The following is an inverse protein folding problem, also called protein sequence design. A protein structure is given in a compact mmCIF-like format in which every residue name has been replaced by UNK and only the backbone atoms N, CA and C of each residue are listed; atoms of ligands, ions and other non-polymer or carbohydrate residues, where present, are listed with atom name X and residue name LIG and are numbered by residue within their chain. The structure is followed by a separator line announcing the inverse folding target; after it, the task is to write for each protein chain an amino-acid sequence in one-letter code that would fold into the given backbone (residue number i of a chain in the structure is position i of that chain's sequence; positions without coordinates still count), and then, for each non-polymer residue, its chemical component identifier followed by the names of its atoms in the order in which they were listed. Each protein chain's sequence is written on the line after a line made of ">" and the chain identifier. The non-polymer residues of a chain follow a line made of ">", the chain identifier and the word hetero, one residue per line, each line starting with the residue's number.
data_IF_696271906159
#
_entry.id   IF_696271906159
#
_cell.length_a   1.000
_cell.length_b   1.000
_cell.length_c   1.000
_cell.angle_alpha   90.00
_cell.angle_beta   90.00
_cell.angle_gamma   90.00
#
_symmetry.space_group_name_H-M   'P 1'
#
loop_
_entity.id
_entity.type
_entity.pdbx_description
1 polymer ?
#
# COMPACT_ATOMS: atom_id res chain seq x y z
N UNK A 1 -5.06 0.06 37.63
CA UNK A 1 -4.52 -1.59 36.55
C UNK A 1 -5.13 -1.76 35.57
N UNK A 2 -3.82 -2.48 35.02
CA UNK A 2 -4.00 -3.06 33.26
C UNK A 2 -5.18 -3.67 33.57
N UNK A 3 -6.04 -3.34 32.10
CA UNK A 3 -6.88 -4.57 32.06
C UNK A 3 -7.09 -4.88 30.08
N UNK A 4 -7.76 -6.02 30.09
CA UNK A 4 -8.52 -6.57 29.25
C UNK A 4 -8.88 -5.52 28.11
N UNK A 5 -8.80 -5.17 26.73
CA UNK A 5 -9.62 -4.54 26.12
C UNK A 5 -10.86 -5.50 25.24
N UNK A 6 -11.72 -4.55 25.07
CA UNK A 6 -12.74 -5.34 24.73
C UNK A 6 -12.66 -6.40 22.67
N UNK A 7 -11.80 -5.81 22.43
CA UNK A 7 -10.90 -6.47 21.13
C UNK A 7 -10.00 -7.69 20.91
N UNK A 8 -9.39 -7.68 21.89
CA UNK A 8 -8.88 -8.91 22.69
C UNK A 8 -9.73 -9.45 23.37
N UNK A 9 -10.58 -9.41 24.23
CA UNK A 9 -12.16 -10.03 24.68
C UNK A 9 -12.60 -10.57 23.61
N UNK A 10 -12.94 -10.43 22.49
CA UNK A 10 -13.90 -10.38 21.45
C UNK A 10 -12.99 -11.68 20.57
N UNK A 11 -11.67 -11.69 20.49
CA UNK A 11 -10.68 -12.73 20.19
C UNK A 11 -11.00 -13.97 21.04
N UNK A 12 -10.95 -13.45 22.48
CA UNK A 12 -11.11 -14.44 23.05
C UNK A 12 -12.30 -15.68 23.47
N UNK A 13 -13.44 -14.67 23.02
CA UNK A 13 -14.81 -15.39 23.23
C UNK A 13 -14.52 -16.05 22.03
N UNK A 14 -14.36 -15.49 20.42
CA UNK A 14 -14.26 -16.14 19.13
C UNK A 14 -13.33 -17.92 20.00
N UNK A 15 -12.31 -17.44 20.71
CA UNK A 15 -11.75 -18.99 20.29
C UNK A 15 -11.95 -20.10 21.34
N UNK A 16 -12.51 -19.26 22.21
CA UNK A 16 -13.30 -20.54 23.33
C UNK A 16 -14.47 -20.91 22.88
N UNK A 17 -15.39 -20.33 21.80
CA UNK A 17 -17.04 -20.93 21.18
C UNK A 17 -16.04 -21.73 20.48
N UNK A 18 -15.26 -22.24 19.91
CA UNK A 18 -15.25 -23.14 18.61
C UNK A 18 -14.09 -23.98 19.57
N UNK A 19 -13.28 -23.60 20.01
CA UNK A 19 -11.98 -24.64 20.59
C UNK A 19 -12.40 -25.23 21.60
N UNK A 20 -13.04 -24.56 22.99
CA UNK A 20 -14.11 -25.21 23.72
C UNK A 20 -14.35 -26.18 23.87
N UNK A 21 -14.54 -27.49 23.11
CA UNK A 21 -15.52 -27.82 22.42
C UNK A 21 -16.15 -29.44 23.35
N UNK A 22 -15.17 -29.96 24.19
CA UNK A 22 -15.54 -31.07 24.54
C UNK A 22 -15.19 -31.23 26.00
N UNK A 23 -16.26 -30.94 27.53
CA UNK A 23 -15.46 -31.62 28.79
C UNK A 23 -14.16 -32.86 28.66
N UNK A 24 -12.77 -32.13 28.92
CA UNK A 24 -12.02 -33.34 28.44
C UNK A 24 -10.47 -32.19 28.74
N UNK A 25 -9.28 -32.95 29.04
CA UNK A 25 -8.23 -32.39 28.71
C UNK A 25 -7.70 -31.98 27.52
N UNK A 26 -8.18 -32.02 26.78
CA UNK A 26 -8.14 -31.57 25.42
C UNK A 26 -8.66 -30.61 24.25
N UNK A 27 -9.30 -29.74 25.44
CA UNK A 27 -10.62 -28.42 24.84
C UNK A 27 -9.73 -27.35 25.33
N UNK A 28 -9.45 -26.05 25.01
CA UNK A 28 -9.19 -24.95 24.68
C UNK A 28 -9.70 -24.15 26.25
N UNK A 29 -9.29 -24.31 27.28
CA UNK A 29 -9.77 -23.76 28.86
C UNK A 29 -9.73 -22.41 28.52
N UNK A 30 -11.04 -22.15 29.12
CA UNK A 30 -10.68 -20.40 30.00
C UNK A 30 -9.94 -19.73 30.60
N UNK A 31 -9.31 -20.91 30.86
CA UNK A 31 -8.02 -19.88 31.90
C UNK A 31 -6.46 -19.85 31.20
N UNK A 32 -6.96 -20.70 30.09
CA UNK A 32 -5.53 -21.28 28.88
C UNK A 32 -5.51 -19.68 27.69
N UNK A 33 -6.89 -18.82 27.77
CA UNK A 33 -6.91 -17.87 26.83
C UNK A 33 -6.59 -16.29 27.68
N UNK A 34 -5.49 -16.20 27.64
CA UNK A 34 -5.12 -15.26 28.52
C UNK A 34 -4.59 -14.11 27.81
N UNK A 35 -4.76 -12.54 28.54
CA UNK A 35 -4.97 -11.24 28.08
C UNK A 35 -3.99 -10.49 28.83
N UNK A 36 -4.41 -10.61 30.22
CA UNK A 36 -3.64 -9.46 30.85
C UNK A 36 -2.66 -10.28 32.22
N UNK A 37 -1.29 -10.11 32.13
CA UNK A 37 -0.60 -11.08 32.79
C UNK A 37 -0.73 -10.82 34.51
N UNK A 38 -0.16 -11.53 35.14
CA UNK A 38 -0.69 -12.12 36.77
C UNK A 38 -0.30 -10.93 37.91
N UNK A 39 -0.66 -10.47 38.75
CA UNK A 39 -0.28 -9.24 39.60
C UNK A 39 1.81 -8.86 39.61
N UNK A 40 1.74 -9.76 39.64
CA UNK A 40 3.42 -10.34 39.59
C UNK A 40 4.26 -9.76 38.23
N UNK A 41 3.70 -10.61 36.97
CA UNK A 41 3.76 -9.35 36.04
C UNK A 41 4.25 -8.43 35.75
N UNK A 42 5.44 -7.99 35.29
CA UNK A 42 6.23 -6.68 34.81
C UNK A 42 6.50 -6.52 33.44
N UNK A 43 6.20 -5.61 32.68
CA UNK A 43 6.71 -5.18 31.17
C UNK A 43 5.85 -6.30 30.29
N UNK A 44 6.26 -6.44 29.10
CA UNK A 44 5.80 -6.98 27.88
C UNK A 44 4.43 -6.50 27.97
N UNK A 45 4.22 -7.38 26.90
CA UNK A 45 2.32 -6.72 26.19
C UNK A 45 1.08 -7.45 26.71
N UNK A 46 1.53 -7.67 27.84
CA UNK A 46 0.68 -8.35 28.54
C UNK A 46 -0.10 -7.09 30.12
N UNK A 47 1.45 -6.16 30.10
CA UNK A 47 1.32 -4.99 31.10
C UNK A 47 0.61 -4.01 29.85
N UNK A 48 -0.14 -3.05 30.80
CA UNK A 48 -0.80 -1.91 30.36
C UNK A 48 0.44 -0.61 31.09
N UNK A 49 -0.41 0.35 30.60
CA UNK A 49 0.73 1.88 31.28
C UNK A 49 1.27 2.30 32.79
N UNK A 50 0.48 1.30 33.37
CA UNK A 50 0.71 1.03 35.33
C UNK A 50 1.92 -0.06 35.39
N UNK A 51 2.59 -1.48 34.54
CA UNK A 51 3.20 -2.47 34.85
C UNK A 51 3.85 -2.14 33.86
N UNK A 52 4.30 -1.59 32.69
CA UNK A 52 5.72 -1.72 31.87
C UNK A 52 6.53 -1.17 32.24
N UNK A 53 7.77 -1.45 32.14
CA UNK A 53 9.50 -0.44 33.31
C UNK A 53 9.46 0.20 31.90
N UNK A 54 9.88 1.11 32.60
CA UNK A 54 11.46 1.97 31.76
C UNK A 54 12.18 1.25 30.68
N UNK A 55 11.92 1.24 29.89
CA UNK A 55 12.55 1.62 28.43
C UNK A 55 12.24 -0.29 28.09
N UNK A 56 11.03 -0.41 28.60
CA UNK A 56 10.46 -2.02 27.63
C UNK A 56 9.90 -1.84 26.58
N UNK A 57 10.77 -2.91 25.91
CA UNK A 57 10.74 -2.96 24.39
C UNK A 57 9.26 -3.42 23.64
N UNK A 58 8.62 -3.72 24.70
CA UNK A 58 6.75 -3.04 23.78
C UNK A 58 6.36 -1.97 23.96
N UNK A 59 7.13 -1.03 24.15
CA UNK A 59 7.10 0.32 24.11
C UNK A 59 7.97 1.20 23.65
N UNK A 60 9.03 0.68 23.54
CA UNK A 60 10.37 1.89 22.93
C UNK A 60 10.87 1.28 21.27
N UNK A 61 10.62 0.06 20.96
CA UNK A 61 11.43 -0.29 20.06
C UNK A 61 10.08 0.45 18.43
N UNK A 62 9.41 0.25 18.70
CA UNK A 62 7.98 0.70 17.77
C UNK A 62 7.54 1.81 17.96
N UNK A 63 7.26 3.12 16.97
CA UNK A 63 6.38 4.21 17.33
C UNK A 63 4.75 3.84 17.36
N UNK A 64 4.59 2.83 16.32
CA UNK A 64 2.85 1.94 16.80
C UNK A 64 2.82 1.69 18.53
N UNK A 65 3.56 1.24 19.19
CA UNK A 65 3.51 0.72 20.50
C UNK A 65 3.84 1.71 21.06
N UNK A 66 4.77 2.87 21.26
CA UNK A 66 4.87 3.70 21.93
C UNK A 66 3.50 4.97 21.87
N UNK A 67 3.32 5.42 20.55
CA UNK A 67 2.04 6.09 20.18
C UNK A 67 0.32 4.99 21.15
N UNK A 68 0.50 3.83 20.98
CA UNK A 68 -0.52 3.09 21.56
C UNK A 68 -0.67 2.78 23.33
N UNK A 69 0.27 3.34 23.88
CA UNK A 69 0.36 3.38 25.26
C UNK A 69 -0.79 3.31 26.10
N UNK A 70 -1.14 2.40 26.64
CA UNK A 70 -2.90 2.62 27.59
C UNK A 70 -2.76 1.50 28.65
N UNK A 71 -3.70 1.63 29.45
CA UNK A 71 -4.08 0.59 30.91
C UNK A 71 -3.91 -0.85 29.74
N UNK A 72 -4.48 -0.63 28.63
CA UNK A 72 -5.23 -1.82 28.35
C UNK A 72 -3.57 -2.96 28.13
N UNK A 73 -4.08 -4.16 28.60
CA UNK A 73 -2.82 -5.25 27.70
C UNK A 73 -3.42 -5.59 25.93
N UNK A 74 -2.12 -5.58 25.52
CA UNK A 74 -1.84 -5.95 23.62
C UNK A 74 -1.21 -7.51 24.04
N UNK A 75 -1.69 -8.36 24.56
CA UNK A 75 -1.36 -9.84 24.10
C UNK A 75 -2.45 -10.49 24.10
N UNK A 76 -2.26 -11.50 23.47
CA UNK A 76 -3.18 -12.92 23.92
C UNK A 76 -2.17 -13.98 23.92
N UNK A 77 -1.85 -14.88 24.59
CA UNK A 77 -2.21 -16.30 24.99
C UNK A 77 -3.22 -17.21 24.49
N UNK A 78 -2.59 -17.97 23.75
CA UNK A 78 -3.68 -19.63 23.51
C UNK A 78 -2.92 -20.62 24.13
N UNK A 79 -3.24 -21.23 25.20
CA UNK A 79 -3.05 -22.62 25.38
C UNK A 79 -3.52 -23.91 24.51
N UNK A 80 -3.42 -24.78 25.17
CA UNK A 80 -3.42 -26.21 24.17
C UNK A 80 -4.86 -26.82 23.85
N UNK A 81 -5.36 -27.35 22.74
CA UNK A 81 -6.20 -27.50 22.48
C UNK A 81 -6.22 -28.67 21.06
N UNK A 82 -7.20 -29.97 21.02
CA UNK A 82 -6.87 -30.60 19.99
C UNK A 82 -8.44 -31.05 19.95
N UNK A 83 -8.71 -30.53 18.73
CA UNK A 83 -9.82 -30.17 18.03
C UNK A 83 -9.89 -31.15 16.42
N UNK A 84 -10.60 -32.17 16.44
CA UNK A 84 -10.81 -33.21 15.07
C UNK A 84 -11.74 -32.28 14.28
N UNK A 85 -11.29 -31.97 13.28
CA UNK A 85 -12.77 -30.84 11.97
C UNK A 85 -11.55 -31.28 10.94
N UNK A 86 -12.74 -31.46 9.61
CA UNK A 86 -11.76 -31.62 8.20
C UNK A 86 -11.29 -32.69 8.09
N UNK A 87 -11.61 -33.48 8.53
CA UNK A 87 -10.94 -35.12 8.58
C UNK A 87 -9.09 -34.82 9.52
N UNK A 88 -8.94 -33.66 9.65
CA UNK A 88 -7.76 -33.88 10.77
C UNK A 88 -8.03 -33.11 12.11
N UNK A 89 -7.05 -34.08 12.97
CA UNK A 89 -6.45 -32.79 14.16
C UNK A 89 -5.82 -31.47 14.05
N UNK A 90 -6.28 -30.81 14.78
CA UNK A 90 -6.01 -29.31 14.96
C UNK A 90 -5.27 -29.23 16.25
N UNK A 91 -4.67 -29.10 15.81
CA UNK A 91 -3.90 -28.89 17.64
C UNK A 91 -2.78 -27.36 17.71
N UNK A 92 -2.88 -27.10 18.82
CA UNK A 92 -1.81 -25.60 19.11
C UNK A 92 -0.65 -25.75 18.25
N UNK A 93 0.14 -26.62 17.81
CA UNK A 93 1.22 -26.33 17.15
C UNK A 93 1.06 -26.32 15.64
N UNK A 94 -0.21 -27.03 15.18
CA UNK A 94 -0.77 -26.62 13.68
C UNK A 94 -1.19 -24.91 13.40
N UNK A 95 -2.17 -24.76 14.40
CA UNK A 95 -2.49 -23.42 14.84
C UNK A 95 -1.21 -22.40 15.14
N UNK A 96 -0.16 -22.59 15.73
CA UNK A 96 0.83 -21.37 15.51
C UNK A 96 1.57 -21.60 14.61
N UNK A 97 2.09 -22.69 13.91
CA UNK A 97 2.32 -22.59 12.50
C UNK A 97 1.59 -22.18 10.88
N UNK A 98 0.47 -22.05 10.75
CA UNK A 98 -0.43 -21.57 10.18
C UNK A 98 -0.65 -20.01 10.33
N UNK A 99 -0.52 -19.82 11.61
CA UNK A 99 -0.95 -17.98 11.95
C UNK A 99 0.66 -17.47 11.98
N UNK A 100 1.69 -18.01 11.75
CA UNK A 100 3.13 -17.04 11.80
C UNK A 100 3.29 -17.60 10.15
N UNK A 101 2.89 -18.70 9.37
CA UNK A 101 2.68 -18.47 7.81
C UNK A 101 1.80 -17.08 7.42
N UNK A 102 0.50 -16.82 7.56
CA UNK A 102 0.19 -15.51 7.75
C UNK A 102 0.71 -14.45 7.73
N UNK A 103 1.52 -14.51 9.05
CA UNK A 103 1.86 -13.25 9.30
C UNK A 103 3.32 -13.23 8.30
N UNK A 104 4.00 -13.96 7.63
CA UNK A 104 5.04 -14.04 7.35
C UNK A 104 4.57 -13.83 5.67
N UNK A 105 3.49 -14.24 5.16
CA UNK A 105 3.47 -14.27 4.20
C UNK A 105 2.44 -12.53 3.87
N UNK A 106 2.95 -11.75 4.93
CA UNK A 106 2.10 -10.48 5.37
C UNK A 106 0.37 -10.08 4.33
N UNK A 107 -0.41 -11.60 5.39
CA UNK A 107 -1.47 -11.33 4.67
C UNK A 107 -2.38 -9.38 5.66
N UNK A 108 -3.74 -9.35 4.83
CA UNK A 108 -4.25 -8.02 4.85
C UNK A 108 -4.41 -7.92 6.66
N UNK A 109 -4.76 -9.07 7.41
CA UNK A 109 -5.47 -9.35 8.91
C UNK A 109 -4.12 -9.46 9.54
N UNK A 110 -3.30 -9.61 9.36
CA UNK A 110 -2.03 -9.78 10.35
C UNK A 110 -1.12 -8.29 10.42
N UNK A 111 -1.46 -7.73 9.95
CA UNK A 111 -0.69 -5.87 9.77
C UNK A 111 -0.61 -5.44 11.31
N UNK A 112 -1.82 -6.01 12.34
CA UNK A 112 -1.70 -5.49 13.92
C UNK A 112 -0.98 -6.50 14.81
N UNK A 113 -0.23 -7.50 13.93
CA UNK A 113 0.39 -8.36 15.18
C UNK A 113 1.62 -8.15 15.33
N UNK A 114 2.48 -8.00 15.67
CA UNK A 114 3.96 -7.32 16.43
C UNK A 114 4.86 -8.53 16.29
N UNK A 115 4.12 -9.43 17.36
CA UNK A 115 5.14 -10.59 17.27
C UNK A 115 3.95 -11.67 17.46
N UNK A 116 4.57 -13.33 17.03
CA UNK A 116 4.09 -14.64 17.87
C UNK A 116 5.25 -15.24 18.25
N UNK A 117 5.00 -15.83 19.83
CA UNK A 117 6.20 -16.47 20.01
C UNK A 117 5.30 -17.60 20.72
N UNK A 118 5.91 -19.16 19.84
CA UNK A 118 5.41 -20.10 19.84
C UNK A 118 6.35 -21.22 19.43
N UNK A 119 5.75 -22.43 19.65
CA UNK A 119 6.38 -23.93 19.30
C UNK A 119 6.02 -24.81 18.23
N UNK A 120 6.97 -25.06 17.13
CA UNK A 120 6.00 -25.24 16.06
C UNK A 120 5.58 -26.97 15.91
N UNK A 121 6.63 -27.34 17.26
CA UNK A 121 6.63 -29.09 17.60
C UNK A 121 6.40 -29.61 19.13
N UNK A 122 6.08 -28.43 20.06
CA UNK A 122 6.08 -28.77 21.37
C UNK A 122 7.35 -28.37 22.18
N UNK A 123 8.72 -28.76 21.84
CA UNK A 123 9.69 -28.70 21.74
C UNK A 123 10.68 -27.29 21.89
N UNK A 124 10.35 -27.07 20.74
CA UNK A 124 11.79 -25.48 19.86
C UNK A 124 10.42 -24.49 20.22
N UNK A 125 11.51 -23.70 20.63
CA UNK A 125 10.53 -21.85 20.94
C UNK A 125 10.78 -20.99 19.83
N UNK A 126 9.97 -20.61 19.37
CA UNK A 126 10.58 -19.56 18.21
C UNK A 126 9.96 -18.59 18.10
N UNK A 127 10.32 -17.36 17.71
CA UNK A 127 9.42 -15.79 17.84
C UNK A 127 9.33 -15.83 16.30
N UNK A 128 8.11 -15.24 15.54
CA UNK A 128 7.86 -14.34 14.51
C UNK A 128 7.95 -12.66 15.07
N UNK A 129 8.58 -11.62 14.42
CA UNK A 129 8.93 -10.67 14.68
C UNK A 129 8.91 -9.82 13.35
N UNK A 130 7.54 -9.09 13.28
CA UNK A 130 7.21 -8.49 12.31
C UNK A 130 8.02 -7.65 12.23
N UNK A 131 9.09 -6.83 13.33
CA UNK A 131 10.01 -5.97 13.41
C UNK A 131 11.84 -6.20 12.66
N UNK A 132 11.96 -7.57 12.82
CA UNK A 132 12.57 -8.19 12.43
C UNK A 132 14.23 -8.00 13.43
N UNK A 133 13.36 -7.43 15.03
CA UNK A 133 14.46 -7.28 16.18
C UNK A 133 14.32 -8.34 17.12
N UNK A 134 13.96 -9.41 17.01
CA UNK A 134 13.60 -10.62 17.72
C UNK A 134 13.50 -11.68 17.49
N UNK A 135 14.25 -12.98 17.86
CA UNK A 135 14.22 -14.14 17.67
C UNK A 135 13.78 -15.06 17.78
N UNK A 136 13.52 -15.18 19.26
CA UNK A 136 12.79 -16.63 20.38
C UNK A 136 12.43 -15.79 21.49
N UNK A 137 12.16 -17.08 22.25
CA UNK A 137 10.99 -16.97 23.98
C UNK A 137 11.57 -17.62 24.55
N UNK A 138 11.15 -17.58 25.70
CA UNK A 138 11.48 -18.55 26.95
C UNK A 138 10.45 -19.87 26.96
N UNK A 139 11.00 -20.79 27.25
CA UNK A 139 10.16 -22.59 27.94
C UNK A 139 9.10 -22.45 27.92
N UNK A 140 8.27 -21.22 28.35
CA UNK A 140 7.14 -21.44 28.80
C UNK A 140 5.93 -21.86 27.41
N UNK A 141 6.66 -20.86 26.32
CA UNK A 141 5.59 -20.60 25.31
C UNK A 141 5.70 -22.51 24.32
N UNK A 142 6.05 -23.41 24.79
CA UNK A 142 6.02 -24.74 24.89
C UNK A 142 4.13 -25.18 25.03
N UNK A 143 3.95 -24.59 26.05
CA UNK A 143 2.28 -24.95 26.25
C UNK A 143 1.45 -23.79 25.58
N UNK A 144 2.05 -22.53 25.27
CA UNK A 144 0.93 -21.77 24.60
C UNK A 144 1.66 -21.16 23.54
N UNK A 145 0.77 -20.38 22.55
CA UNK A 145 1.30 -19.65 21.62
C UNK A 145 0.94 -17.76 22.03
N UNK A 146 1.67 -17.59 22.43
CA UNK A 146 1.75 -15.59 22.74
C UNK A 146 1.69 -14.86 21.29
N UNK A 147 0.47 -14.42 21.30
CA UNK A 147 0.23 -13.20 20.28
C UNK A 147 0.46 -11.96 20.75
N UNK A 148 1.52 -10.77 20.58
CA UNK A 148 1.66 -9.55 20.61
C UNK A 148 0.94 -8.93 19.43
N UNK A 149 -0.07 -7.58 20.11
CA UNK A 149 -0.62 -6.90 19.40
C UNK A 149 0.31 -5.28 18.96
N UNK A 150 0.22 -4.80 18.12
CA UNK A 150 0.47 -3.17 18.03
C UNK A 150 -0.36 -2.43 19.10
N UNK A 151 0.50 -2.01 19.93
CA UNK A 151 -0.69 -0.89 20.93
C UNK A 151 -1.89 -0.29 20.29
N UNK A 152 -1.25 0.70 19.07
CA UNK A 152 -2.13 1.61 18.82
C UNK A 152 -3.43 0.72 18.27
N UNK A 153 -3.21 -0.19 17.56
CA UNK A 153 -4.27 -1.07 16.99
C UNK A 153 -5.12 -1.14 18.17
N UNK A 154 -4.64 -1.69 19.03
CA UNK A 154 -5.40 -2.06 20.52
C UNK A 154 -6.24 -0.68 21.04
N UNK A 155 -5.17 0.23 21.84
CA UNK A 155 -6.03 1.36 21.65
C UNK A 155 -6.74 2.46 20.21
N UNK A 156 -6.99 1.72 19.56
CA UNK A 156 -7.91 2.31 18.30
C UNK A 156 -9.04 1.67 18.21
N UNK A 157 -9.17 0.12 19.13
CA UNK A 157 -10.72 -0.56 19.04
C UNK A 157 -10.32 -1.36 18.01
N UNK A 158 -8.99 -1.68 16.95
CA UNK A 158 -9.37 -1.95 16.19
C UNK A 158 -9.78 -3.74 16.29
N UNK A 159 -10.61 -4.16 14.87
CA UNK A 159 -10.89 -5.68 15.42
C UNK A 159 -9.83 -6.31 15.29
N UNK A 160 -9.53 -7.83 16.33
CA UNK A 160 -8.47 -8.44 16.03
C UNK A 160 -8.92 -9.96 15.59
N UNK A 161 -10.18 -10.35 15.30
CA UNK A 161 -10.94 -11.50 15.16
C UNK A 161 -10.38 -12.07 13.30
N UNK A 162 -10.15 -10.91 12.62
CA UNK A 162 -10.02 -11.95 11.57
C UNK A 162 -9.21 -13.09 11.10
N UNK A 163 -7.59 -12.51 11.32
CA UNK A 163 -6.84 -13.72 11.75
C UNK A 163 -7.48 -15.07 12.09
N UNK A 164 -7.99 -14.84 13.21
CA UNK A 164 -8.98 -16.10 14.36
C UNK A 164 -9.89 -16.84 13.49
N UNK A 165 -10.61 -16.04 12.87
CA UNK A 165 -12.11 -16.12 11.84
C UNK A 165 -11.50 -17.09 10.89
N UNK A 166 -10.69 -16.79 10.12
CA UNK A 166 -9.95 -17.21 9.04
C UNK A 166 -9.33 -18.73 9.33
N UNK A 167 -8.47 -18.90 10.26
CA UNK A 167 -8.16 -19.96 11.16
C UNK A 167 -9.63 -21.24 11.44
N UNK A 168 -10.84 -20.75 12.06
CA UNK A 168 -11.49 -21.60 11.96
C UNK A 168 -12.15 -21.74 11.04
N UNK A 169 -12.54 -21.06 10.41
CA UNK A 169 -13.44 -21.21 8.92
C UNK A 169 -12.30 -22.13 7.90
N UNK A 170 -10.42 -21.71 7.80
CA UNK A 170 -9.45 -23.00 6.97
C UNK A 170 -9.87 -23.97 7.85
N UNK A 171 -10.07 -24.63 9.11
CA UNK A 171 -9.81 -25.76 9.95
C UNK A 171 -12.02 -26.34 9.56
N UNK A 172 -12.52 -25.65 9.01
CA UNK A 172 -14.15 -25.83 8.95
C UNK A 172 -14.63 -25.61 10.00
N UNK A 173 -14.32 -24.64 11.33
CA UNK A 173 -15.14 -24.60 12.16
C UNK A 173 -15.92 -23.34 12.40
N UNK A 174 -16.26 -22.60 11.41
CA UNK A 174 -16.96 -21.42 10.65
C UNK A 174 -17.32 -21.69 9.54
N UNK A 175 -18.60 -21.76 9.45
CA UNK A 175 -19.28 -21.49 7.83
C UNK A 175 -19.24 -20.01 7.02
N UNK A 176 -19.12 -20.49 5.72
CA UNK A 176 -18.75 -19.04 5.19
C UNK A 176 -20.11 -18.37 5.33
N UNK A 177 -21.31 -18.89 5.83
CA UNK A 177 -22.12 -17.58 6.13
C UNK A 177 -22.10 -16.48 7.52
N UNK A 178 -20.71 -17.08 8.34
CA UNK A 178 -20.22 -16.10 9.75
C UNK A 178 -20.14 -14.55 9.23
N UNK A 179 -20.41 -13.66 8.06
CA UNK A 179 -19.48 -12.89 8.08
C UNK A 179 -20.76 -11.56 8.86
N UNK A 180 -20.18 -11.35 10.01
CA UNK A 180 -21.35 -10.01 11.14
C UNK A 180 -21.59 -9.19 9.62
N UNK A 181 -22.67 -8.60 10.45
CA UNK A 181 -23.53 -7.49 9.58
C UNK A 181 -22.92 -6.06 8.96
N UNK A 182 -21.97 -6.15 10.08
CA UNK A 182 -20.63 -5.07 9.50
C UNK A 182 -19.81 -5.08 8.51
N UNK A 183 -19.32 -6.54 8.66
CA UNK A 183 -18.41 -7.28 7.47
C UNK A 183 -19.33 -7.22 6.10
N UNK A 184 -19.89 -7.63 6.37
CA UNK A 184 -21.54 -8.09 5.04
C UNK A 184 -21.67 -6.75 4.42
N UNK A 185 -22.10 -5.43 5.41
CA UNK A 185 -22.31 -3.92 4.46
C UNK A 185 -20.95 -3.42 4.44
N UNK A 186 -19.62 -3.77 4.97
CA UNK A 186 -18.61 -2.97 4.13
C UNK A 186 -18.42 -3.65 3.36
N UNK A 187 -18.18 -4.99 2.79
CA UNK A 187 -18.26 -5.94 1.52
C UNK A 187 -19.05 -5.47 0.19
N UNK A 188 -20.34 -5.05 0.76
CA UNK A 188 -20.79 -4.74 -0.38
C UNK A 188 -21.08 -3.54 -0.27
N UNK A 189 -20.64 -2.04 0.70
CA UNK A 189 -19.89 -1.15 0.11
C UNK A 189 -19.05 -0.59 -0.44
N UNK A 190 -17.54 -1.98 -0.15
CA UNK A 190 -16.76 -1.86 -1.29
C UNK A 190 -16.50 -2.35 -3.15
N UNK A 191 -17.86 -3.72 -3.04
CA UNK A 191 -18.35 -4.40 -4.35
C UNK A 191 -19.21 -3.32 -4.71
N UNK A 192 -20.28 -2.04 -4.37
CA UNK A 192 -20.76 -0.76 -4.77
C UNK A 192 -19.15 0.21 -5.11
N UNK A 193 -18.79 0.52 -4.42
CA UNK A 193 -17.57 1.19 -4.82
C UNK A 193 -16.41 0.75 -6.17
N UNK A 194 -15.86 -0.38 -6.10
CA UNK A 194 -15.40 -1.35 -7.24
C UNK A 194 -16.14 -0.94 -8.19
N UNK A 195 -17.65 -1.50 -8.22
CA UNK A 195 -18.42 -1.66 -9.94
C UNK A 195 -18.86 -0.54 -10.48
N UNK A 196 -19.01 0.70 -9.53
CA UNK A 196 -18.69 2.21 -9.97
C UNK A 196 -17.46 2.32 -10.71
N UNK A 197 -16.02 2.09 -10.37
CA UNK A 197 -15.47 2.42 -10.90
C UNK A 197 -14.87 1.60 -12.30
N UNK A 198 -15.26 0.37 -12.11
CA UNK A 198 -15.46 -0.53 -13.12
C UNK A 198 -15.75 -0.90 -14.60
N UNK A 199 -16.92 -0.04 -14.10
CA UNK A 199 -18.31 -0.09 -15.29
C UNK A 199 -19.31 -0.75 -15.23
N UNK A 200 -18.89 -1.56 -14.35
CA UNK A 200 -20.72 -2.91 -14.26
C UNK A 200 -21.46 -2.51 -13.21
N UNK A 201 -21.36 -1.34 -12.57
CA UNK A 201 -22.30 -0.77 -12.04
C UNK A 201 -23.12 0.32 -12.66
N UNK A 202 -24.43 0.32 -13.31
CA UNK A 202 -24.98 1.74 -14.12
C UNK A 202 -24.71 3.11 -14.54
N UNK A 203 -24.17 3.39 -12.95
CA UNK A 203 -24.20 5.20 -12.89
C UNK A 203 -22.63 4.95 -13.02
N UNK A 204 -22.08 4.30 -12.98
CA UNK A 204 -20.52 4.29 -13.47
C UNK A 204 -20.43 4.09 -14.90
N UNK A 205 -21.84 3.70 -15.38
CA UNK A 205 -21.39 3.80 -16.94
C UNK A 205 -21.51 4.77 -17.90
N UNK A 206 -23.02 5.49 -17.00
CA UNK A 206 -23.46 6.86 -17.24
C UNK A 206 -22.07 8.09 -17.20
N UNK A 207 -20.91 7.94 -16.48
CA UNK A 207 -20.18 8.65 -16.50
C UNK A 207 -19.00 8.28 -17.06
N UNK A 208 -18.86 7.49 -17.83
CA UNK A 208 -17.74 7.27 -18.50
C UNK A 208 -18.20 7.56 -20.13
N UNK A 209 -19.63 7.16 -20.16
CA UNK A 209 -20.57 7.31 -21.29
C UNK A 209 -20.38 9.24 -21.68
N UNK A 210 -20.88 9.73 -20.50
CA UNK A 210 -21.03 11.46 -20.74
C UNK A 210 -19.33 11.82 -20.61
N UNK A 211 -18.47 11.28 -20.42
CA UNK A 211 -16.82 11.39 -20.33
C UNK A 211 -16.37 11.40 -21.95
N UNK A 212 -16.72 10.35 -22.50
CA UNK A 212 -16.15 10.01 -23.66
C UNK A 212 -17.24 10.53 -24.81
N UNK A 213 -18.32 11.49 -24.56
CA UNK A 213 -19.42 11.90 -25.58
C UNK A 213 -20.54 10.94 -25.88
N UNK A 214 -20.62 9.89 -25.06
CA UNK A 214 -21.94 8.75 -25.84
C UNK A 214 -22.96 8.97 -25.00
N UNK A 215 -24.16 8.89 -25.06
CA UNK A 215 -25.40 9.20 -24.85
C UNK A 215 -25.95 7.42 -24.00
N UNK A 216 -26.84 7.41 -23.38
CA UNK A 216 -27.34 6.42 -22.62
C UNK A 216 -27.52 4.80 -23.69
N UNK A 217 -27.62 5.27 -24.38
CA UNK A 217 -27.51 3.56 -25.62
C UNK A 217 -26.22 3.27 -26.20
N UNK A 218 -25.38 4.36 -25.60
CA UNK A 218 -23.85 4.16 -26.56
C UNK A 218 -23.28 4.99 -27.12
N UNK A 219 -24.47 5.83 -28.06
CA UNK A 219 -23.94 5.93 -29.10
C UNK A 219 -23.31 7.44 -29.28
N UNK A 220 -22.63 7.94 -30.00
CA UNK A 220 -22.02 9.01 -30.47
C UNK A 220 -22.47 10.02 -30.21
N UNK A 221 -22.30 11.53 -29.26
CA UNK A 221 -23.46 12.26 -29.37
C UNK A 221 -22.38 13.41 -29.96
N UNK A 222 -22.55 13.55 -31.06
CA UNK A 222 -21.98 14.71 -32.23
C UNK A 222 -22.14 16.18 -31.50
N UNK A 223 -21.37 16.79 -31.21
CA UNK A 223 -21.09 18.54 -30.63
C UNK A 223 -20.66 18.84 -29.31
N UNK A 224 -20.33 17.47 -29.10
CA UNK A 224 -20.29 17.79 -27.01
C UNK A 224 -18.92 17.84 -26.97
N UNK A 225 -18.11 18.68 -26.44
CA UNK A 225 -16.95 18.58 -25.36
C UNK A 225 -16.78 17.80 -24.98
N UNK A 226 -15.89 16.70 -25.41
CA UNK A 226 -15.45 15.32 -24.26
C UNK A 226 -14.16 15.21 -24.59
N UNK A 227 -13.51 13.85 -23.28
CA UNK A 227 -12.52 13.68 -24.14
C UNK A 227 -11.62 13.30 -25.10
N UNK A 228 -12.42 12.75 -26.17
CA UNK A 228 -12.14 12.35 -27.45
C UNK A 228 -11.57 13.65 -28.38
N UNK A 229 -12.38 14.71 -27.93
CA UNK A 229 -12.62 16.21 -29.08
C UNK A 229 -11.06 16.52 -27.92
N UNK A 230 -11.01 16.96 -27.12
CA UNK A 230 -9.59 17.50 -26.44
C UNK A 230 -8.27 16.77 -26.78
N UNK A 231 -8.07 15.22 -26.73
CA UNK A 231 -7.03 14.51 -27.21
C UNK A 231 -6.98 15.02 -28.75
N UNK A 232 -7.63 14.94 -29.80
CA UNK A 232 -8.06 15.37 -31.05
C UNK A 232 -7.54 16.95 -31.22
N UNK A 233 -7.43 17.76 -30.48
CA UNK A 233 -7.31 18.69 -30.89
C UNK A 233 -5.88 19.24 -29.82
N UNK A 234 -5.83 18.39 -28.84
CA UNK A 234 -4.19 18.40 -28.46
C UNK A 234 -3.40 17.80 -29.45
N UNK A 235 -3.52 16.76 -30.45
CA UNK A 235 -2.77 16.11 -31.25
C UNK A 235 -2.77 17.31 -32.33
N UNK A 236 -3.77 17.96 -32.69
CA UNK A 236 -3.76 19.38 -33.71
C UNK A 236 -3.09 20.15 -33.58
N UNK A 237 -2.87 20.65 -32.26
CA UNK A 237 -2.20 21.75 -31.45
C UNK A 237 -0.41 21.23 -32.21
N UNK A 238 -0.11 19.82 -31.68
CA UNK A 238 1.12 19.40 -31.27
C UNK A 238 1.66 19.28 -33.10
N UNK A 239 0.82 18.98 -34.23
CA UNK A 239 1.25 19.06 -35.43
C UNK A 239 1.44 20.11 -35.92
N UNK A 240 0.57 21.19 -35.46
CA UNK A 240 0.45 22.70 -35.83
C UNK A 240 2.08 23.11 -35.43
N UNK A 241 2.27 23.04 -33.90
CA UNK A 241 3.13 23.29 -33.39
C UNK A 241 4.85 22.60 -34.34
N UNK A 242 4.70 21.12 -34.65
CA UNK A 242 5.83 20.76 -35.45
C UNK A 242 5.87 21.43 -36.56
N UNK A 243 4.72 21.64 -37.38
CA UNK A 243 4.82 22.26 -38.64
C UNK A 243 5.48 23.71 -38.87
N UNK A 244 4.94 24.55 -37.41
CA UNK A 244 5.53 25.60 -37.34
C UNK A 244 7.35 25.80 -35.96
N UNK A 245 7.44 25.10 -35.80
CA UNK A 245 9.05 24.98 -35.65
C UNK A 245 9.96 24.48 -36.50
N UNK A 246 9.32 23.64 -37.21
CA UNK A 246 10.43 22.99 -38.62
C UNK A 246 10.04 24.16 -39.69
N UNK A 247 9.43 25.07 -40.18
CA UNK A 247 9.11 26.35 -41.02
C UNK A 247 10.44 27.05 -40.77
N UNK A 248 11.25 26.97 -41.91
CA UNK A 248 12.16 27.88 -42.06
C UNK A 248 11.43 29.81 -42.46
N UNK A 249 11.31 30.51 -41.59
CA UNK A 249 10.81 32.12 -41.91
C UNK A 249 11.70 33.39 -42.09
N UNK A 250 13.28 32.50 -42.80
CA UNK A 250 14.02 33.32 -43.65
C UNK A 250 14.37 33.12 -44.78
N UNK A 251 14.15 34.04 -45.39
CA UNK A 251 14.60 33.59 -47.10
C UNK A 251 15.59 34.21 -47.39
N UNK A 252 16.87 33.41 -47.47
CA UNK A 252 18.13 33.76 -47.48
C UNK A 252 18.16 34.73 -49.13
N UNK A 253 17.74 34.08 -49.63
CA UNK A 253 17.66 34.61 -51.48
C UNK A 253 17.11 35.62 -51.16
N UNK A 254 15.92 35.76 -51.10
CA UNK A 254 15.70 37.12 -50.89
C UNK A 254 16.02 38.41 -50.47
N UNK A 255 16.73 37.98 -48.90
CA UNK A 255 17.94 38.84 -48.49
C UNK A 255 19.00 39.15 -49.43
N UNK A 256 19.60 38.64 -49.68
CA UNK A 256 20.49 38.90 -50.32
C UNK A 256 20.44 39.45 -51.80
N UNK A 257 19.21 39.30 -52.33
CA UNK A 257 18.97 39.58 -53.63
C UNK A 257 18.98 41.40 -53.28
N UNK A 258 17.97 41.58 -51.90
CA UNK A 258 17.64 42.97 -51.09
C UNK A 258 19.16 43.60 -50.80
N UNK A 259 20.16 43.08 -50.90
CA UNK A 259 21.58 43.90 -50.38
C UNK A 259 22.09 43.98 -51.53
N UNK A 260 22.28 42.92 -52.59
CA UNK A 260 23.15 43.21 -53.96
C UNK A 260 22.20 43.83 -55.01
N UNK A 261 20.86 44.21 -54.59
CA UNK A 261 20.19 45.47 -55.37
C UNK A 261 20.58 46.69 -54.74
N UNK A 262 20.63 46.43 -53.87
CA UNK A 262 21.24 48.51 -53.27
C UNK A 262 23.11 48.37 -52.60
N UNK A 263 23.63 47.15 -53.49
CA UNK A 263 25.00 47.66 -53.62
C UNK A 263 25.42 47.65 -54.98
N UNK A 264 25.34 48.95 -55.70
CA UNK A 264 25.77 49.26 -56.69
C UNK A 264 27.01 49.02 -56.53
N UNK A 265 28.10 49.32 -58.03
CA UNK A 265 29.26 49.44 -58.53
C UNK A 265 29.83 50.91 -57.68
N UNK A 266 28.95 51.78 -57.83
CA UNK A 266 29.23 53.54 -57.55
C UNK A 266 29.86 53.09 -55.70
N UNK A 267 28.66 52.63 -55.34
CA UNK A 267 28.49 52.67 -53.82
C UNK A 267 29.45 51.80 -52.91
N UNK A 268 29.60 50.26 -53.66
CA UNK A 268 30.97 49.64 -53.68
C UNK A 268 32.26 50.57 -53.73
N UNK A 269 32.56 51.26 -54.35
CA UNK A 269 33.32 52.07 -54.75
C UNK A 269 34.09 53.38 -53.89
N UNK A 270 32.74 53.76 -53.73
CA UNK A 270 32.87 55.04 -52.67
C UNK A 270 33.14 54.30 -51.47
N UNK A 271 32.88 52.92 -50.57
CA UNK A 271 33.21 52.47 -49.11
C UNK A 271 34.44 51.77 -49.39
N UNK A 272 35.11 51.80 -50.25
CA UNK A 272 36.41 50.88 -50.75
C UNK A 272 37.79 52.08 -49.80
N UNK A 273 38.39 52.22 -48.86
CA UNK A 273 39.26 53.17 -48.27
C UNK A 273 40.23 52.96 -49.70
N UNK A 274 40.86 54.50 -49.75
CA UNK A 274 41.78 54.79 -50.95
C UNK A 274 42.85 53.85 -51.01
N UNK A 275 43.42 53.72 -49.47
CA UNK A 275 44.34 52.51 -49.31
C UNK A 275 44.19 51.21 -50.26
N UNK A 276 43.11 50.55 -49.90
CA UNK A 276 42.15 49.24 -50.63
C UNK A 276 42.50 49.29 -52.05
N UNK A 277 41.77 50.68 -52.53
CA UNK A 277 41.36 50.92 -53.61
C UNK A 277 42.92 51.30 -54.39
N UNK A 278 43.80 52.21 -53.83
CA UNK A 278 44.53 51.48 -54.71
C UNK A 278 45.81 50.24 -54.73
N UNK A 279 45.66 49.42 -54.01
CA UNK A 279 46.03 48.06 -53.96
C UNK A 279 45.42 47.06 -54.92
N UNK A 280 44.62 47.62 -54.97
CA UNK A 280 43.22 46.50 -56.27
C UNK A 280 43.89 47.32 -57.88
N UNK A 281 44.03 48.30 -57.98
CA UNK A 281 44.58 49.08 -59.08
C UNK A 281 46.10 48.82 -59.16
N UNK A 282 46.77 48.52 -58.57
CA UNK A 282 48.11 48.10 -58.68
C UNK A 282 47.91 46.79 -58.97
N UNK A 283 46.99 45.75 -58.28
CA UNK A 283 46.69 44.23 -58.58
C UNK A 283 46.25 44.00 -60.22
N UNK A 284 45.41 44.56 -60.73
CA UNK A 284 45.05 44.76 -61.77
C UNK A 284 45.70 45.31 -62.69
N UNK A 285 46.72 45.94 -63.08
CA UNK A 285 47.85 46.77 -63.42
C UNK A 285 48.67 45.61 -63.91
N UNK A 286 49.00 44.89 -63.17
CA UNK A 286 50.26 43.73 -62.93
C UNK A 286 49.47 42.74 -63.19
N UNK A 287 47.98 42.23 -63.61
CA UNK A 287 48.09 41.54 -64.16
C UNK A 287 47.81 41.23 -65.46
N UNK A 288 47.61 42.83 -66.27
CA UNK A 288 46.90 43.07 -67.51
C UNK A 288 48.70 43.41 -68.14
N UNK A 289 49.68 43.22 -67.72
CA UNK A 289 50.45 43.07 -68.34
C UNK A 289 51.12 42.24 -68.16
N UNK A 290 50.76 41.06 -67.51
CA UNK A 290 51.05 39.63 -67.53
C UNK A 290 50.54 38.83 -68.71
#
# INVERSE_FOLDING_TARGET
>A
MTRAPANLLAVRSLLLTHLDNAPGPDDLDPAEVGIVGDPSHRGGYHCGSDRVVPNDYSVVESPRDRAGLTLDASALDVGQFDVRSGGRSNTLPSFSVWCVAQCAANAADTRDIREIIYSPDGSTVKRWDRLGKRTTGDSSHRWHTHFSFFRDAIKAGRDQRPLFRRYLSSIGLLEDDDMTPQEHNWLATVHKNLTVLDGRNPIGQIYTRIAEGRDETGIAVTGNWNLRAMTAQLTDLQNKLNALAAKDFTDEAAIVQGVLAGLTPEEIAAAIPPTIAKQVADELARRLVA
#
